data_IF_529473514487
#
_entry.id   IF_529473514487
#
_cell.length_a   1.000
_cell.length_b   1.000
_cell.length_c   1.000
_cell.angle_alpha   90.00
_cell.angle_beta   90.00
_cell.angle_gamma   90.00
#
_symmetry.space_group_name_H-M   'P 1'
#
loop_
_entity.id
_entity.type
_entity.pdbx_description
1 polymer ?
#
# COMPACT_ATOMS: atom_id res chain seq x y z
N UNK A 1 -4.10 -8.01 4.10
CA UNK A 1 -4.37 -9.19 3.58
C UNK A 1 -2.68 -9.97 3.33
N UNK A 2 -1.98 -8.92 3.26
CA UNK A 2 -0.29 -9.51 3.00
C UNK A 2 0.32 -9.53 4.36
N UNK A 3 -0.05 -9.42 5.40
CA UNK A 3 0.45 -9.27 6.59
C UNK A 3 0.54 -10.31 8.34
N UNK A 4 -0.20 -11.51 6.98
CA UNK A 4 -0.69 -12.88 7.69
C UNK A 4 -0.45 -14.11 6.91
N UNK A 5 0.15 -15.06 7.35
CA UNK A 5 -0.06 -16.13 6.62
C UNK A 5 -1.42 -16.75 6.50
N UNK A 6 -1.75 -16.30 5.16
CA UNK A 6 -3.19 -16.24 5.02
C UNK A 6 -3.91 -17.70 5.08
N UNK A 7 -3.35 -18.55 4.15
CA UNK A 7 -3.16 -20.18 3.99
C UNK A 7 -3.62 -20.69 5.58
N UNK A 8 -2.63 -20.61 6.42
CA UNK A 8 -3.05 -20.94 7.66
C UNK A 8 -3.87 -20.39 8.74
N UNK A 9 -4.35 -18.77 8.20
CA UNK A 9 -5.67 -18.26 8.69
C UNK A 9 -6.69 -18.47 8.28
N UNK A 10 -6.98 -18.77 7.21
CA UNK A 10 -8.31 -19.21 6.40
C UNK A 10 -8.61 -20.92 6.41
N UNK A 11 -7.43 -21.59 6.39
CA UNK A 11 -7.30 -22.98 6.09
C UNK A 11 -8.02 -23.52 5.13
N UNK A 12 -8.79 -24.79 4.79
CA UNK A 12 -9.33 -25.06 4.49
C UNK A 12 -10.31 -24.56 3.32
N UNK A 13 -11.25 -23.17 4.27
CA UNK A 13 -12.20 -22.20 3.91
C UNK A 13 -12.30 -21.43 2.60
N UNK A 14 -10.55 -21.61 2.07
CA UNK A 14 -9.99 -20.87 1.33
C UNK A 14 -10.17 -21.55 -0.42
N UNK A 15 -10.38 -22.61 0.03
CA UNK A 15 -11.30 -23.10 -1.43
C UNK A 15 -12.21 -22.52 -2.07
N UNK A 16 -13.29 -22.25 -0.99
CA UNK A 16 -14.40 -21.77 -1.01
C UNK A 16 -14.52 -20.58 -1.43
N UNK A 17 -13.50 -19.48 -2.40
CA UNK A 17 -13.67 -18.11 -2.73
C UNK A 17 -12.80 -18.52 -4.09
N UNK A 18 -13.15 -19.74 -4.74
CA UNK A 18 -13.23 -19.97 -6.17
C UNK A 18 -14.61 -19.88 -6.80
N UNK A 19 -14.20 -18.48 -7.58
CA UNK A 19 -15.74 -18.37 -8.29
C UNK A 19 -16.64 -19.10 -9.51
N UNK A 20 -15.84 -20.58 -9.50
CA UNK A 20 -16.49 -21.85 -10.04
C UNK A 20 -17.21 -22.77 -9.13
N UNK A 21 -17.28 -22.56 -7.90
CA UNK A 21 -17.35 -24.14 -6.83
C UNK A 21 -18.22 -24.52 -6.72
N UNK A 22 -19.78 -23.50 -7.41
CA UNK A 22 -21.91 -23.99 -7.63
C UNK A 22 -21.39 -25.13 -8.06
N UNK A 23 -20.40 -25.71 -9.00
CA UNK A 23 -20.21 -27.00 -10.24
C UNK A 23 -19.64 -28.37 -9.20
N UNK A 24 -19.00 -28.85 -8.16
CA UNK A 24 -18.32 -29.28 -7.78
C UNK A 24 -18.04 -30.33 -6.66
N UNK A 25 -19.62 -29.88 -6.03
CA UNK A 25 -19.87 -30.38 -4.88
C UNK A 25 -19.21 -31.09 -3.77
N UNK A 26 -18.10 -30.03 -3.70
CA UNK A 26 -16.68 -30.19 -2.42
C UNK A 26 -17.56 -29.85 -1.24
N UNK A 27 -17.10 -30.17 -0.16
CA UNK A 27 -17.08 -30.15 1.17
C UNK A 27 -16.16 -29.95 1.94
N UNK A 28 -16.04 -28.67 2.66
CA UNK A 28 -14.85 -28.43 3.68
C UNK A 28 -14.98 -28.49 4.85
N UNK A 29 -14.66 -29.61 5.37
CA UNK A 29 -15.02 -29.74 6.93
C UNK A 29 -13.89 -28.88 8.09
N UNK A 30 -15.02 -27.94 8.41
CA UNK A 30 -14.00 -26.81 8.95
C UNK A 30 -14.18 -27.14 10.67
N UNK A 31 -14.89 -27.55 11.25
CA UNK A 31 -14.52 -28.25 12.65
C UNK A 31 -15.47 -29.77 12.65
N UNK A 32 -14.98 -30.50 13.55
CA UNK A 32 -15.57 -32.05 13.75
C UNK A 32 -16.97 -32.06 13.98
N UNK A 33 -17.57 -32.86 12.87
CA UNK A 33 -19.34 -32.70 12.44
C UNK A 33 -19.57 -32.01 11.34
N UNK A 34 -18.72 -30.48 11.25
CA UNK A 34 -19.35 -29.32 10.44
C UNK A 34 -18.45 -29.49 9.55
N UNK A 35 -19.62 -29.11 8.25
CA UNK A 35 -18.96 -29.02 6.83
C UNK A 35 -20.12 -28.28 6.11
N UNK A 36 -19.09 -27.45 4.96
CA UNK A 36 -20.00 -26.49 4.08
C UNK A 36 -18.95 -26.85 3.15
N UNK A 37 -20.14 -26.34 2.31
CA UNK A 37 -20.00 -26.28 0.60
C UNK A 37 -20.18 -25.16 -0.11
N UNK A 38 -20.36 -24.15 0.68
CA UNK A 38 -20.13 -22.85 -0.15
C UNK A 38 -20.63 -21.55 0.99
N UNK A 39 -19.56 -20.22 0.41
CA UNK A 39 -19.95 -19.33 1.67
C UNK A 39 -21.33 -18.78 1.45
N UNK A 40 -22.16 -17.95 2.18
CA UNK A 40 -23.28 -17.52 2.23
C UNK A 40 -22.89 -16.44 0.68
N UNK A 41 -24.21 -16.74 0.16
CA UNK A 41 -24.43 -15.39 -0.90
C UNK A 41 -24.32 -14.07 -0.53
N UNK A 42 -24.71 -13.59 0.43
CA UNK A 42 -24.51 -12.55 0.89
C UNK A 42 -22.84 -11.66 2.04
N UNK A 43 -22.23 -13.18 1.79
CA UNK A 43 -20.72 -13.00 2.49
C UNK A 43 -19.81 -12.38 1.41
N UNK A 44 -19.11 -10.99 1.89
CA UNK A 44 -18.03 -10.49 1.15
C UNK A 44 -16.71 -10.04 1.36
N UNK A 45 -15.90 -9.89 0.76
CA UNK A 45 -14.11 -10.24 1.86
C UNK A 45 -13.77 -8.51 0.56
N UNK A 46 -13.91 -7.83 1.43
CA UNK A 46 -12.99 -6.70 1.24
C UNK A 46 -11.31 -6.18 1.75
N UNK A 47 -10.04 -6.43 1.14
CA UNK A 47 -9.18 -6.56 1.92
C UNK A 47 -7.94 -5.85 1.61
N UNK A 48 -7.16 -5.20 2.27
CA UNK A 48 -6.63 -3.92 1.74
C UNK A 48 -4.78 -4.38 1.97
N UNK A 49 -4.36 -4.39 0.82
CA UNK A 49 -2.88 -4.71 1.24
C UNK A 49 -2.12 -3.32 1.01
N UNK A 50 -0.83 -3.59 1.61
CA UNK A 50 0.23 -2.05 1.23
C UNK A 50 1.35 -3.01 0.32
N UNK A 51 1.40 -2.51 -0.69
CA UNK A 51 2.00 -2.85 -1.97
C UNK A 51 3.98 -2.11 -1.30
N UNK A 52 3.96 -1.35 -0.40
CA UNK A 52 5.44 -0.71 -0.82
C UNK A 52 6.13 -1.85 0.26
N UNK A 53 5.25 -2.32 1.10
CA UNK A 53 5.65 -3.62 1.92
C UNK A 53 6.38 -4.91 1.12
N UNK A 54 7.23 -5.34 0.92
CA UNK A 54 8.41 -6.03 -0.11
C UNK A 54 8.67 -7.49 1.27
N UNK A 55 8.39 -7.44 2.33
CA UNK A 55 8.93 -8.28 3.43
C UNK A 55 7.84 -9.24 3.79
N UNK A 56 6.76 -9.26 3.85
CA UNK A 56 5.42 -9.67 3.62
C UNK A 56 5.24 -10.97 3.23
N UNK A 57 5.44 -12.13 2.61
CA UNK A 57 4.75 -12.85 1.85
C UNK A 57 4.19 -12.36 0.74
N UNK A 58 4.90 -13.03 -0.81
CA UNK A 58 4.89 -12.83 -1.95
C UNK A 58 3.08 -13.57 -1.47
N UNK A 59 2.17 -13.05 -2.09
CA UNK A 59 0.54 -13.19 -2.40
C UNK A 59 0.75 -14.13 -3.47
N UNK A 60 0.62 -15.92 -2.35
CA UNK A 60 0.72 -16.70 -3.46
C UNK A 60 -0.44 -16.70 -4.88
N UNK A 61 0.21 -17.50 -6.16
CA UNK A 61 -0.54 -17.47 -7.02
C UNK A 61 -2.07 -17.89 -6.95
N UNK A 62 -2.41 -18.55 -6.12
CA UNK A 62 -3.81 -19.24 -5.55
C UNK A 62 -4.16 -18.42 -4.92
N UNK A 63 -4.35 -17.35 -4.26
CA UNK A 63 -4.64 -16.12 -3.42
C UNK A 63 -4.95 -15.32 -4.86
N UNK A 64 -4.30 -14.58 -5.64
CA UNK A 64 -4.36 -14.00 -6.85
C UNK A 64 -5.31 -14.07 -7.89
N UNK A 65 -5.87 -15.69 -7.94
CA UNK A 65 -6.55 -16.24 -8.71
C UNK A 65 -7.84 -16.44 -7.82
N UNK A 66 -8.43 -16.01 -6.61
CA UNK A 66 -9.61 -16.16 -5.82
C UNK A 66 -10.25 -14.52 -5.46
N UNK A 67 -9.53 -13.56 -5.88
CA UNK A 67 -9.74 -12.04 -5.21
C UNK A 67 -9.51 -11.60 -6.57
N UNK A 68 -10.82 -10.25 -6.83
CA UNK A 68 -10.40 -9.25 -7.79
C UNK A 68 -9.06 -7.96 -7.01
N UNK A 69 -8.03 -7.77 -8.37
CA UNK A 69 -7.22 -6.73 -7.80
C UNK A 69 -7.00 -5.29 -8.00
N UNK A 70 -7.40 -4.53 -7.20
CA UNK A 70 -7.67 -3.24 -7.47
C UNK A 70 -6.89 -2.26 -7.16
N UNK A 71 -5.85 -1.78 -7.85
CA UNK A 71 -4.68 -1.04 -7.46
C UNK A 71 -5.16 0.33 -7.04
N UNK A 72 -5.51 0.96 -5.64
CA UNK A 72 -4.93 2.12 -5.45
C UNK A 72 -3.84 2.99 -5.26
N UNK A 73 -3.79 4.06 -6.37
CA UNK A 73 -2.37 4.86 -6.26
C UNK A 73 -3.14 6.15 -6.02
N UNK A 74 -1.74 6.91 -4.99
CA UNK A 74 -2.14 8.01 -4.71
C UNK A 74 -2.75 9.19 -5.34
N UNK A 75 -3.73 9.87 -4.86
CA UNK A 75 -4.69 10.75 -5.54
C UNK A 75 -4.67 12.37 -4.98
N UNK A 76 -4.79 13.47 -5.47
CA UNK A 76 -4.90 14.43 -4.47
C UNK A 76 -6.30 14.38 -4.31
N UNK A 77 -7.02 15.29 -3.11
CA UNK A 77 -7.94 15.19 -2.58
C UNK A 77 -8.31 16.76 -2.70
N UNK A 78 -9.50 17.07 -2.40
CA UNK A 78 -10.41 18.20 -2.35
C UNK A 78 -10.50 18.54 -0.64
N UNK A 79 -9.72 18.99 -0.21
CA UNK A 79 -9.75 19.46 1.06
C UNK A 79 -9.00 20.69 1.16
N UNK A 80 -9.70 22.04 2.41
CA UNK A 80 -9.03 23.12 3.08
C UNK A 80 -7.87 22.44 3.69
N UNK A 81 -7.55 21.08 4.36
CA UNK A 81 -6.17 20.73 4.77
C UNK A 81 -5.41 19.89 4.30
N UNK A 82 -5.81 20.09 2.75
CA UNK A 82 -4.82 19.24 1.84
C UNK A 82 -3.79 20.36 1.37
N UNK A 83 -2.54 20.02 1.67
CA UNK A 83 -1.45 20.61 1.07
C UNK A 83 -0.85 20.17 -0.12
N UNK A 84 -2.17 20.77 -1.52
CA UNK A 84 -1.61 20.10 -2.78
C UNK A 84 -0.64 20.43 -3.24
N UNK A 85 0.51 21.73 -3.21
CA UNK A 85 1.86 21.68 -3.70
C UNK A 85 2.52 20.79 -3.15
N UNK A 86 2.72 20.95 -2.18
CA UNK A 86 3.50 19.20 -1.54
C UNK A 86 3.19 18.30 -2.10
N UNK A 87 2.31 17.72 -2.02
CA UNK A 87 1.74 16.88 -2.62
C UNK A 87 2.06 16.63 -4.40
N UNK A 88 1.53 17.15 -5.06
CA UNK A 88 2.01 17.76 -6.33
C UNK A 88 3.55 17.68 -6.51
N UNK A 89 4.35 18.06 -5.51
CA UNK A 89 6.27 18.15 -5.75
C UNK A 89 6.27 16.46 -5.97
N UNK A 90 5.45 16.07 -4.73
CA UNK A 90 6.68 14.16 -4.68
C UNK A 90 6.09 13.80 -5.52
N UNK A 91 4.60 13.99 -6.24
CA UNK A 91 3.85 13.14 -7.05
C UNK A 91 4.74 13.27 -8.31
N UNK A 92 5.40 14.36 -8.55
CA UNK A 92 6.25 14.91 -10.13
C UNK A 92 7.30 14.16 -10.03
N UNK A 93 8.11 14.03 -9.01
CA UNK A 93 9.76 13.49 -8.53
C UNK A 93 9.09 12.15 -8.47
N UNK A 94 8.17 11.60 -8.29
CA UNK A 94 8.08 10.07 -8.13
C UNK A 94 7.63 9.25 -10.12
N UNK A 95 6.88 10.62 -10.72
CA UNK A 95 6.74 10.08 -11.79
C UNK A 95 7.76 10.03 -13.10
N UNK A 96 8.64 11.18 -12.13
CA UNK A 96 9.66 11.47 -13.29
C UNK A 96 10.93 10.39 -13.22
N UNK A 97 11.34 9.71 -12.07
CA UNK A 97 12.27 9.42 -11.59
C UNK A 97 12.01 7.95 -11.12
N UNK A 98 11.32 7.34 -10.83
CA UNK A 98 10.72 6.23 -9.65
C UNK A 98 10.20 5.02 -11.01
N UNK A 99 11.04 3.88 -11.25
CA UNK A 99 10.49 2.99 -11.70
C UNK A 99 8.99 2.73 -11.70
N UNK A 100 8.47 1.83 -12.46
CA UNK A 100 6.91 1.51 -12.08
C UNK A 100 6.73 0.25 -10.84
N UNK A 101 8.11 -0.40 -10.55
CA UNK A 101 8.30 -0.69 -9.13
C UNK A 101 8.42 -0.03 -7.97
N UNK A 102 8.64 1.05 -7.80
CA UNK A 102 8.65 2.01 -7.30
C UNK A 102 7.69 2.90 -6.84
N UNK A 103 6.84 3.14 -8.46
CA UNK A 103 5.58 4.21 -7.68
C UNK A 103 4.66 4.04 -6.32
N UNK A 104 4.67 2.28 -6.07
CA UNK A 104 4.20 1.70 -4.72
C UNK A 104 4.43 2.02 -3.57
N UNK A 105 5.90 2.81 -3.81
CA UNK A 105 6.15 3.44 -2.53
C UNK A 105 6.18 5.32 -2.17
N UNK A 106 5.35 5.70 -3.34
CA UNK A 106 4.61 7.32 -2.92
C UNK A 106 4.17 7.07 -2.15
N UNK A 107 4.47 8.34 -1.32
CA UNK A 107 3.84 8.62 -0.13
C UNK A 107 2.25 8.72 -0.45
N UNK A 108 1.06 8.35 0.30
CA UNK A 108 -0.36 8.64 0.31
C UNK A 108 -0.80 9.67 0.38
N UNK A 109 -1.69 11.00 -0.43
CA UNK A 109 -2.66 11.58 0.34
C UNK A 109 -2.74 12.17 1.72
N UNK A 110 -2.82 11.06 2.77
CA UNK A 110 -2.81 11.27 3.94
C UNK A 110 -1.44 11.86 4.64
N UNK A 111 -0.48 11.45 4.06
CA UNK A 111 1.10 12.49 4.95
C UNK A 111 0.50 14.02 4.51
N UNK A 112 -0.10 14.62 3.48
CA UNK A 112 -0.65 16.18 3.18
C UNK A 112 -1.86 16.50 3.57
N UNK A 113 -2.26 15.90 4.79
CA UNK A 113 -3.47 16.50 5.40
C UNK A 113 -3.25 17.14 6.80
N UNK A 114 -2.86 18.18 6.84
CA UNK A 114 -2.62 19.24 8.11
C UNK A 114 -3.48 20.51 8.17
N UNK A 115 -3.88 20.85 9.60
CA UNK A 115 -4.56 22.11 10.12
C UNK A 115 -3.72 23.18 9.99
N UNK A 116 -2.44 23.13 9.95
CA UNK A 116 -1.88 24.41 9.35
C UNK A 116 -0.16 24.25 8.48
N UNK A 117 0.48 24.92 8.34
CA UNK A 117 1.60 25.26 7.82
C UNK A 117 2.66 24.58 8.40
N UNK A 118 2.26 24.81 10.08
CA UNK A 118 3.31 24.26 11.24
C UNK A 118 3.31 23.11 11.12
N UNK A 119 2.44 22.17 11.04
CA UNK A 119 2.18 21.03 11.18
C UNK A 119 2.16 20.59 10.16
N UNK A 120 2.15 20.89 9.07
CA UNK A 120 2.91 20.08 7.48
C UNK A 120 4.16 20.14 7.65
N UNK A 121 4.64 21.24 7.66
CA UNK A 121 6.00 21.14 7.96
C UNK A 121 6.51 20.17 8.65
N UNK A 122 6.18 20.09 9.80
CA UNK A 122 6.52 18.98 10.92
C UNK A 122 6.29 17.72 10.37
N UNK A 123 5.20 17.48 9.33
CA UNK A 123 4.94 16.06 8.62
C UNK A 123 5.69 15.73 8.06
N UNK A 124 6.53 16.57 7.26
CA UNK A 124 7.33 16.94 6.05
C UNK A 124 8.65 16.37 7.10
N UNK A 125 9.17 16.63 7.85
CA UNK A 125 9.81 16.76 9.07
C UNK A 125 10.58 15.62 9.45
N UNK A 126 9.44 14.67 9.79
CA UNK A 126 9.45 13.87 11.07
C UNK A 126 8.72 12.54 10.66
N UNK A 127 7.91 12.54 8.92
CA UNK A 127 7.50 11.51 9.10
C UNK A 127 7.62 11.15 7.10
N UNK A 128 8.11 12.46 6.25
CA UNK A 128 7.83 11.97 4.85
C UNK A 128 9.57 12.09 4.92
N UNK A 129 10.62 13.11 5.14
CA UNK A 129 11.65 13.15 5.47
C UNK A 129 12.25 11.74 5.43
N UNK A 130 12.14 11.39 6.68
CA UNK A 130 12.87 9.95 7.16
C UNK A 130 12.39 8.55 6.54
N UNK A 131 11.27 8.63 5.73
CA UNK A 131 10.72 7.91 4.70
C UNK A 131 11.63 7.91 4.20
N UNK A 132 11.30 8.83 3.16
CA UNK A 132 12.11 9.23 1.68
C UNK A 132 13.76 8.27 2.16
N UNK A 133 14.35 9.15 2.60
CA UNK A 133 15.75 8.49 3.35
C UNK A 133 15.85 7.39 3.31
N UNK A 134 14.91 6.69 4.25
CA UNK A 134 15.09 5.14 4.50
C UNK A 134 15.38 4.23 3.11
N UNK A 135 14.15 4.83 2.01
CA UNK A 135 14.29 4.13 0.75
C UNK A 135 15.62 4.43 0.01
N UNK A 136 16.37 5.18 0.26
CA UNK A 136 17.21 5.63 -0.56
C UNK A 136 18.54 5.04 0.08
N UNK A 137 18.19 4.60 1.10
CA UNK A 137 19.58 4.13 2.38
C UNK A 137 19.44 2.28 1.55
N UNK A 138 17.74 2.01 1.04
CA UNK A 138 17.63 0.77 0.80
C UNK A 138 18.42 0.17 -0.60
N UNK A 139 18.44 1.83 -1.21
CA UNK A 139 18.81 1.67 -2.65
C UNK A 139 17.49 1.74 -3.54
N UNK A 140 16.28 2.20 -3.50
CA UNK A 140 14.69 2.32 -3.85
C UNK A 140 15.33 4.14 -4.25
N UNK A 141 14.55 4.09 -5.73
CA UNK A 141 14.32 5.62 -5.78
C UNK A 141 15.66 6.43 -6.23
N UNK A 142 17.07 5.69 -6.32
CA UNK A 142 17.82 6.66 -5.97
C UNK A 142 17.99 7.91 -7.73
N UNK A 143 17.58 7.51 -8.38
CA UNK A 143 17.32 8.42 -9.78
C UNK A 143 16.51 9.59 -9.38
N UNK A 144 15.60 9.56 -7.97
CA UNK A 144 15.17 11.16 -7.39
C UNK A 144 16.03 11.47 -6.19
N UNK A 145 17.20 10.92 -5.65
CA UNK A 145 17.98 11.65 -4.75
C UNK A 145 18.17 13.26 -4.93
N UNK A 146 18.60 13.73 -5.45
CA UNK A 146 18.68 15.09 -5.76
C UNK A 146 17.59 15.63 -6.41
N UNK A 147 16.87 15.62 -6.59
CA UNK A 147 15.00 16.34 -6.73
C UNK A 147 14.84 15.94 -5.21
N UNK A 148 14.69 15.06 -4.66
CA UNK A 148 14.33 15.02 -2.96
C UNK A 148 15.03 15.77 -2.08
N UNK A 149 16.47 16.09 -2.33
CA UNK A 149 17.40 16.71 -1.74
C UNK A 149 16.74 18.20 -1.85
N UNK A 150 17.14 18.30 -3.35
CA UNK A 150 16.47 20.04 -3.24
C UNK A 150 15.25 20.51 -2.64
N UNK A 151 13.80 19.75 -2.88
CA UNK A 151 12.67 19.65 -2.30
C UNK A 151 12.42 19.74 -0.73
N UNK A 152 13.75 19.15 -0.08
CA UNK A 152 13.78 19.06 1.75
C UNK A 152 14.68 20.30 1.81
N UNK A 153 15.57 20.46 1.18
CA UNK A 153 16.54 21.35 1.53
C UNK A 153 15.72 22.93 1.52
N UNK A 154 14.57 23.29 0.23
CA UNK A 154 14.13 24.50 0.57
C UNK A 154 12.86 24.43 1.41
N UNK A 155 11.96 23.09 1.58
CA UNK A 155 10.55 22.88 2.48
C UNK A 155 11.18 23.13 3.95
N UNK A 156 12.10 22.35 4.23
CA UNK A 156 12.09 22.18 5.67
C UNK A 156 13.98 22.56 6.41
N UNK A 157 14.82 22.90 4.99
CA UNK A 157 16.05 23.43 5.65
C UNK A 157 17.01 22.24 6.05
N UNK A 158 17.01 20.90 5.23
CA UNK A 158 17.30 19.69 6.10
C UNK A 158 17.89 19.49 4.37
N UNK A 159 19.18 18.65 4.30
CA UNK A 159 19.68 17.82 3.62
C UNK A 159 19.55 16.63 3.93
N UNK A 160 19.61 15.58 2.64
CA UNK A 160 19.47 14.32 2.63
C UNK A 160 20.98 13.83 2.57
N UNK A 161 22.59 14.52 2.66
CA UNK A 161 23.32 14.11 2.49
C UNK A 161 23.87 14.24 3.78
N UNK A 162 23.16 14.64 4.54
CA UNK A 162 23.73 15.18 6.52
C UNK A 162 22.84 13.57 7.14
#
# INVERSE_FOLDING_TARGET
>A
INRANLSNVLGPIFYLFEHKMDKSNVEIEISPGFKINKLPDNFSVIATMNTADRSLAVVDFALRRRFAWYTLIPKAIISKQFFKDDFARIQEIFNWYASSSELSLQPGQGYFIADSEGEMTNRIKYEIFPLIKEYLQEGLIRNAKEEFNNYFAIRINKSLFE
#
